data_IF_560567589922
#
_entry.id   IF_560567589922
#
_cell.length_a   1.000
_cell.length_b   1.000
_cell.length_c   1.000
_cell.angle_alpha   90.00
_cell.angle_beta   90.00
_cell.angle_gamma   90.00
#
_symmetry.space_group_name_H-M   'P 1'
#
loop_
_entity.id
_entity.type
_entity.pdbx_description
1 polymer ?
#
# COMPACT_ATOMS: atom_id res chain seq x y z
N UNK A 1 5.97 -2.81 -22.19
CA UNK A 1 5.12 -2.27 -21.23
C UNK A 1 5.37 -2.78 -20.35
N UNK A 2 4.73 -2.32 -19.16
CA UNK A 2 5.33 -3.10 -17.55
C UNK A 2 3.37 -3.16 -17.14
N UNK A 3 3.65 -4.62 -16.35
CA UNK A 3 1.88 -4.87 -16.08
C UNK A 3 2.35 -4.69 -14.31
N UNK A 4 1.73 -4.09 -13.46
CA UNK A 4 1.61 -3.63 -12.23
C UNK A 4 2.19 -2.36 -12.08
N UNK A 5 1.83 -1.48 -11.14
CA UNK A 5 2.28 -0.31 -10.74
C UNK A 5 2.54 -0.45 -9.74
N UNK A 6 2.95 -1.63 -8.70
CA UNK A 6 4.53 -1.68 -7.71
C UNK A 6 5.86 -1.15 -7.97
N UNK A 7 6.42 -1.60 -6.72
CA UNK A 7 7.63 -1.05 -6.79
C UNK A 7 8.54 -2.11 -7.63
N UNK A 8 8.45 -2.83 -8.05
CA UNK A 8 9.28 -3.46 -8.97
C UNK A 8 8.57 -3.04 -10.12
N UNK A 9 7.47 -2.86 -10.74
CA UNK A 9 7.02 -2.09 -11.64
C UNK A 9 7.25 -0.33 -11.95
N UNK A 10 6.84 0.23 -11.35
CA UNK A 10 7.16 1.49 -11.31
C UNK A 10 8.89 1.78 -11.77
N UNK A 11 9.29 1.25 -10.36
CA UNK A 11 10.96 1.48 -10.99
C UNK A 11 11.31 0.78 -12.29
N UNK A 12 11.27 -0.49 -12.70
CA UNK A 12 11.12 -0.50 -13.68
C UNK A 12 11.09 0.54 -15.21
N UNK A 13 9.68 0.52 -15.19
CA UNK A 13 8.95 1.87 -15.96
C UNK A 13 9.68 3.05 -16.45
N UNK A 14 10.42 3.82 -14.81
CA UNK A 14 11.07 4.99 -14.90
C UNK A 14 12.56 4.55 -15.80
N UNK A 15 13.03 3.43 -15.30
CA UNK A 15 14.03 3.42 -15.75
C UNK A 15 14.47 2.82 -16.81
N UNK A 16 13.35 2.11 -17.27
CA UNK A 16 12.93 1.77 -19.19
C UNK A 16 12.95 3.35 -19.70
N UNK A 17 12.28 3.74 -19.38
CA UNK A 17 12.02 5.48 -20.42
C UNK A 17 13.05 6.58 -19.94
N UNK A 18 14.40 6.17 -18.68
CA UNK A 18 15.43 7.04 -19.26
C UNK A 18 16.61 6.53 -20.00
N UNK A 19 16.39 5.40 -20.29
CA UNK A 19 17.29 4.47 -21.11
C UNK A 19 16.56 4.76 -22.11
N UNK A 20 15.70 5.75 -22.69
CA UNK A 20 15.19 6.51 -23.87
C UNK A 20 14.08 5.14 -24.41
N UNK A 21 13.74 4.18 -23.61
CA UNK A 21 12.71 3.35 -24.22
C UNK A 21 11.02 4.21 -24.40
N UNK A 22 10.24 4.12 -24.79
CA UNK A 22 8.83 4.76 -25.12
C UNK A 22 8.00 3.60 -24.42
N UNK A 23 8.30 3.85 -22.98
CA UNK A 23 7.28 2.98 -21.87
C UNK A 23 6.17 3.17 -21.46
N UNK A 24 4.93 2.01 -20.96
CA UNK A 24 3.88 2.41 -20.61
C UNK A 24 3.88 1.64 -19.44
N UNK A 25 2.75 2.03 -18.15
CA UNK A 25 2.75 1.11 -17.14
C UNK A 25 1.03 0.73 -17.35
N UNK A 26 1.14 -0.18 -16.93
CA UNK A 26 -0.51 -0.49 -16.34
C UNK A 26 -1.19 -0.88 -15.18
N UNK A 27 -1.53 -0.47 -14.34
CA UNK A 27 -2.11 -0.54 -12.86
C UNK A 27 -3.28 -0.67 -12.81
N UNK A 28 -3.84 -1.53 -12.01
CA UNK A 28 -5.36 -2.03 -12.08
C UNK A 28 -6.18 -1.53 -10.67
N UNK A 29 -5.21 -1.22 -9.53
CA UNK A 29 -5.63 -0.34 -8.04
C UNK A 29 -6.10 0.86 -8.10
N UNK A 30 -5.61 1.67 -9.41
CA UNK A 30 -5.82 3.11 -9.66
C UNK A 30 -5.16 4.00 -9.16
N UNK A 31 -3.97 3.38 -8.06
CA UNK A 31 -3.05 4.10 -7.66
C UNK A 31 -2.00 3.44 -8.01
N UNK A 32 -0.85 3.90 -8.11
CA UNK A 32 0.58 3.79 -8.11
C UNK A 32 1.08 3.55 -7.11
N UNK A 33 2.19 2.72 -6.77
CA UNK A 33 3.49 2.36 -5.60
C UNK A 33 2.47 0.85 -5.22
N UNK A 34 2.09 -0.11 -5.75
CA UNK A 34 1.19 -1.45 -5.54
C UNK A 34 0.62 -1.53 -3.83
N UNK A 35 1.17 -2.66 -3.62
CA UNK A 35 0.91 -2.70 -2.07
C UNK A 35 1.76 -2.24 -1.22
N UNK A 36 3.17 -2.17 -1.64
CA UNK A 36 3.83 -1.00 -0.05
C UNK A 36 3.19 0.21 -0.20
N UNK A 37 3.18 0.81 -1.10
CA UNK A 37 2.91 2.23 -0.55
C UNK A 37 1.68 2.53 -0.17
N UNK A 38 0.50 1.67 -1.04
CA UNK A 38 -1.27 1.77 -0.31
C UNK A 38 -1.35 1.07 0.58
N UNK A 39 -1.07 -0.22 1.19
CA UNK A 39 -1.60 -1.08 1.77
C UNK A 39 -0.64 -1.99 2.54
N UNK A 40 0.85 -1.59 2.63
CA UNK A 40 1.71 -2.90 3.27
C UNK A 40 2.87 -0.96 3.53
N UNK A 41 4.16 -1.48 3.21
CA UNK A 41 4.79 -0.76 4.09
C UNK A 41 4.65 0.63 4.60
N UNK A 42 4.49 1.04 3.93
CA UNK A 42 4.06 3.15 4.50
C UNK A 42 3.01 3.26 4.94
N UNK A 43 1.99 2.85 5.47
CA UNK A 43 0.95 2.80 6.03
C UNK A 43 1.17 2.36 7.52
N UNK A 44 2.13 0.82 7.59
CA UNK A 44 2.29 -0.10 8.48
C UNK A 44 3.55 0.82 9.10
N UNK A 45 4.30 1.40 8.84
CA UNK A 45 5.98 2.16 8.95
C UNK A 45 5.01 3.59 10.02
N UNK A 46 4.17 4.06 8.82
CA UNK A 46 3.74 5.54 9.48
C UNK A 46 2.57 4.92 11.08
N UNK A 47 1.68 3.89 11.13
CA UNK A 47 1.26 3.48 12.13
C UNK A 47 2.29 3.29 13.23
N UNK A 48 2.95 2.36 13.19
CA UNK A 48 4.30 1.94 13.91
C UNK A 48 5.22 3.39 14.83
N UNK A 49 5.71 4.52 13.64
CA UNK A 49 5.47 5.31 14.48
C UNK A 49 4.78 6.09 15.30
N UNK A 50 3.55 6.41 14.99
CA UNK A 50 2.83 6.88 15.72
C UNK A 50 2.28 6.03 16.53
N UNK A 51 2.18 4.94 16.71
CA UNK A 51 1.69 4.22 18.10
C UNK A 51 2.94 4.05 19.06
N UNK A 52 4.22 4.03 18.46
CA UNK A 52 5.15 4.15 19.07
C UNK A 52 6.08 5.60 20.18
N UNK A 53 5.37 6.43 19.75
CA UNK A 53 5.11 7.88 19.92
C UNK A 53 4.47 8.19 21.00
N UNK A 54 3.05 7.95 20.95
CA UNK A 54 1.98 7.46 22.03
C UNK A 54 2.18 7.17 23.09
N UNK A 55 2.88 5.56 22.95
CA UNK A 55 3.34 4.42 24.24
C UNK A 55 4.66 4.99 24.79
N UNK A 56 4.85 5.78 23.97
CA UNK A 56 6.54 6.46 24.48
C UNK A 56 5.85 7.15 25.61
N UNK A 57 5.31 8.45 24.63
CA UNK A 57 4.29 9.55 25.69
C UNK A 57 3.80 9.09 27.02
N UNK A 58 2.53 7.86 26.72
CA UNK A 58 1.97 7.40 27.76
C UNK A 58 2.93 6.88 28.87
N UNK A 59 4.08 5.79 28.78
CA UNK A 59 4.81 4.99 29.95
C UNK A 59 5.77 5.63 30.01
N UNK A 60 6.95 6.17 29.19
CA UNK A 60 8.73 5.94 29.16
C UNK A 60 8.48 7.59 29.24
N UNK A 61 7.86 8.57 29.31
CA UNK A 61 8.57 9.64 29.28
C UNK A 61 8.54 10.12 30.71
N UNK A 62 7.69 10.04 31.56
CA UNK A 62 8.09 10.17 32.92
C UNK A 62 9.18 9.32 33.51
N UNK A 63 9.54 8.40 32.88
CA UNK A 63 11.52 7.99 33.60
C UNK A 63 12.07 8.85 33.22
N UNK A 64 11.92 9.28 31.94
CA UNK A 64 13.34 10.31 31.39
C UNK A 64 13.45 12.05 32.13
N UNK A 65 12.25 12.44 33.08
CA UNK A 65 12.05 13.54 33.33
C UNK A 65 11.17 14.67 32.96
N UNK A 66 10.48 13.77 32.05
CA UNK A 66 9.22 14.33 31.55
C UNK A 66 7.85 13.92 32.16
N UNK A 67 7.32 14.83 32.72
CA UNK A 67 6.11 14.80 33.04
C UNK A 67 4.99 15.41 31.99
N UNK A 68 3.87 14.73 31.40
CA UNK A 68 2.99 14.81 30.81
C UNK A 68 1.40 14.20 31.56
N UNK A 69 0.42 15.41 31.86
CA UNK A 69 -0.63 15.35 32.27
C UNK A 69 -1.64 14.54 31.77
N UNK A 70 -1.89 14.36 30.63
CA UNK A 70 -2.89 14.10 29.88
C UNK A 70 -2.92 13.70 28.73
N UNK A 71 -2.80 12.57 28.21
CA UNK A 71 -2.42 12.18 26.62
C UNK A 71 -3.92 11.56 26.61
N UNK A 72 -4.86 11.84 25.26
CA UNK A 72 -5.22 11.17 24.64
C UNK A 72 -5.11 10.63 22.99
N UNK A 73 -5.50 9.53 22.94
CA UNK A 73 -5.62 9.56 21.57
C UNK A 73 -6.46 9.75 20.51
N UNK A 74 -6.51 10.21 19.56
CA UNK A 74 -7.08 10.66 18.54
C UNK A 74 -7.45 9.44 17.05
N UNK A 75 -8.02 8.96 17.29
CA UNK A 75 -7.67 7.51 16.21
C UNK A 75 -7.52 7.84 14.87
N UNK A 76 -9.08 9.22 14.46
CA UNK A 76 -9.06 9.69 13.36
C UNK A 76 -7.88 10.12 12.83
N UNK A 77 -7.68 11.32 13.42
CA UNK A 77 -6.49 11.72 12.63
C UNK A 77 -4.79 11.27 13.08
N UNK A 78 -4.75 10.23 13.57
CA UNK A 78 -3.67 9.31 13.24
C UNK A 78 -3.68 8.54 12.19
N UNK A 79 -5.00 7.95 11.59
CA UNK A 79 -5.11 7.51 10.16
C UNK A 79 -5.11 8.63 9.46
N UNK A 80 -5.64 9.88 9.35
CA UNK A 80 -5.43 10.84 8.42
C UNK A 80 -4.23 10.82 7.88
N UNK A 81 -3.17 10.85 8.90
CA UNK A 81 -1.92 11.54 8.65
C UNK A 81 -1.11 10.14 8.59
N UNK A 82 -1.57 8.98 8.35
CA UNK A 82 -0.80 7.53 8.07
C UNK A 82 -1.52 7.96 6.33
N UNK A 83 -2.71 8.59 6.10
CA UNK A 83 -3.39 8.68 4.26
C UNK A 83 -2.61 9.84 4.09
N UNK A 84 -2.12 10.72 4.40
CA UNK A 84 -1.44 12.12 3.78
C UNK A 84 0.13 11.14 3.46
N UNK A 85 0.81 10.34 4.57
CA UNK A 85 1.77 9.53 4.07
C UNK A 85 1.69 8.92 2.61
N UNK A 86 0.77 8.09 2.62
CA UNK A 86 0.48 7.03 1.40
C UNK A 86 0.17 8.13 0.15
N UNK A 87 -0.64 9.10 0.61
CA UNK A 87 -0.74 10.20 -0.85
C UNK A 87 0.32 10.72 -1.38
N UNK A 88 1.11 11.77 -0.30
CA UNK A 88 2.25 12.09 -0.61
C UNK A 88 3.14 11.19 -1.76
N UNK A 89 3.10 9.99 -1.35
CA UNK A 89 4.29 9.30 -1.97
C UNK A 89 3.49 8.44 -3.19
N UNK A 90 2.47 8.46 -3.21
CA UNK A 90 1.72 8.06 -4.47
C UNK A 90 1.67 9.11 -5.54
N UNK A 91 1.69 10.24 -5.27
CA UNK A 91 1.61 11.32 -5.91
C UNK A 91 2.90 11.23 -6.69
N UNK A 92 3.81 11.43 -5.38
CA UNK A 92 5.02 11.46 -6.05
C UNK A 92 6.00 10.92 -7.28
N UNK A 93 5.13 9.18 -7.17
CA UNK A 93 5.47 8.37 -8.07
C UNK A 93 4.78 8.75 -9.57
N UNK A 94 3.49 9.02 -9.22
CA UNK A 94 2.56 9.99 -10.80
C UNK A 94 3.35 11.04 -11.09
N UNK A 95 4.41 12.10 -10.14
CA UNK A 95 5.02 12.74 -11.06
C UNK A 95 5.96 12.17 -11.55
N UNK A 96 7.18 11.36 -10.85
CA UNK A 96 7.72 10.35 -11.79
C UNK A 96 7.48 10.51 -12.90
N UNK A 97 6.92 9.46 -13.05
CA UNK A 97 6.16 8.76 -14.29
C UNK A 97 5.90 10.01 -15.23
N UNK A 98 5.45 11.34 -15.30
CA UNK A 98 5.05 12.41 -16.17
C UNK A 98 6.68 12.97 -16.48
N UNK A 99 7.40 13.16 -15.29
CA UNK A 99 8.63 13.40 -15.47
C UNK A 99 9.30 12.88 -16.72
N UNK A 100 9.18 11.70 -16.41
CA UNK A 100 10.06 10.49 -17.58
C UNK A 100 9.39 10.06 -18.32
N UNK A 101 8.42 10.42 -18.96
CA UNK A 101 7.16 10.32 -19.65
C UNK A 101 6.77 8.82 -20.16
N UNK A 102 6.55 8.27 -19.11
CA UNK A 102 5.64 6.91 -18.93
C UNK A 102 4.26 6.97 -19.17
N UNK A 103 3.49 6.66 -20.16
CA UNK A 103 2.24 6.66 -20.29
C UNK A 103 1.46 5.76 -19.37
N UNK A 104 0.54 6.33 -18.30
CA UNK A 104 -0.24 5.55 -17.19
C UNK A 104 -1.68 5.18 -17.41
N UNK A 105 -1.68 3.60 -17.83
CA UNK A 105 -2.99 3.15 -18.10
C UNK A 105 -3.87 2.72 -17.04
N UNK A 106 -4.46 3.37 -16.44
CA UNK A 106 -5.50 2.44 -15.08
C UNK A 106 -6.22 1.51 -15.53
N UNK A 107 -5.98 0.78 -15.08
CA UNK A 107 -7.11 -0.51 -15.28
C UNK A 107 -6.23 -2.08 -15.07
N UNK A 108 -7.24 -3.03 -15.64
CA UNK A 108 -6.48 -4.11 -16.05
C UNK A 108 -6.24 -4.75 -17.06
N UNK A 109 -4.74 -4.94 -16.81
CA UNK A 109 -3.67 -5.37 -18.03
C UNK A 109 -3.60 -7.01 -18.23
N UNK A 110 -4.32 -7.16 -19.30
CA UNK A 110 -4.41 -9.02 -19.70
C UNK A 110 -3.24 -9.02 -21.13
N UNK A 111 -2.42 -9.60 -21.05
CA UNK A 111 -1.55 -10.27 -22.24
C UNK A 111 -2.74 -11.11 -23.06
N UNK A 112 -2.72 -10.70 -24.18
CA UNK A 112 -3.53 -11.24 -25.48
C UNK A 112 -2.56 -11.95 -26.35
N UNK A 113 -1.96 -11.63 -26.79
CA UNK A 113 -0.53 -12.32 -27.42
C UNK A 113 0.83 -12.44 -26.76
N UNK A 114 1.88 -12.31 -27.90
CA UNK A 114 2.92 -12.25 -27.82
C UNK A 114 3.62 -10.46 -27.52
N UNK A 115 3.31 -9.58 -28.06
CA UNK A 115 3.04 -8.66 -28.45
C UNK A 115 1.55 -7.49 -27.97
N UNK A 116 0.55 -8.20 -27.71
CA UNK A 116 -0.35 -7.52 -27.85
C UNK A 116 -1.16 -7.73 -26.56
N UNK A 117 -1.50 -6.43 -25.70
CA UNK A 117 -2.08 -5.97 -24.25
C UNK A 117 -3.42 -5.24 -23.95
N UNK A 118 -4.45 -5.93 -24.01
CA UNK A 118 -5.60 -5.25 -23.41
C UNK A 118 -6.22 -4.63 -22.13
N UNK A 119 -6.22 -3.49 -22.27
CA UNK A 119 -6.51 -2.44 -20.59
C UNK A 119 -7.94 -2.83 -20.20
N UNK A 120 -8.30 -2.98 -19.59
CA UNK A 120 -9.67 -2.92 -19.23
C UNK A 120 -9.78 -2.00 -17.87
N UNK A 121 -10.36 -0.67 -18.71
CA UNK A 121 -10.24 0.69 -17.96
C UNK A 121 -11.62 0.90 -17.26
N UNK A 122 -12.77 0.08 -17.73
CA UNK A 122 -13.90 -0.11 -16.94
C UNK A 122 -14.89 -1.22 -17.44
N UNK A 123 -15.90 -0.98 -17.44
CA UNK A 123 -16.63 -2.40 -18.13
C UNK A 123 -16.68 -2.65 -19.82
N UNK A 124 -16.69 -1.19 -20.03
CA UNK A 124 -17.31 -0.57 -21.20
C UNK A 124 -16.14 0.23 -21.82
N UNK A 125 -14.87 0.54 -21.58
CA UNK A 125 -13.64 0.63 -21.98
C UNK A 125 -12.22 0.48 -22.10
N UNK A 126 -12.01 -0.81 -23.11
CA UNK A 126 -10.80 -1.03 -23.26
C UNK A 126 -10.29 -0.57 -24.26
N UNK A 127 -8.72 -0.53 -23.84
CA UNK A 127 -8.13 0.01 -24.63
C UNK A 127 -6.85 -0.86 -25.42
N UNK A 128 -6.36 -1.00 -27.08
CA UNK A 128 -4.97 -2.38 -26.88
C UNK A 128 -4.18 -1.57 -27.24
N UNK A 129 -2.83 -2.02 -26.61
CA UNK A 129 -1.57 -1.82 -26.61
C UNK A 129 -0.78 -2.80 -27.57
N UNK A 130 -0.02 -2.05 -28.62
CA UNK A 130 1.36 -3.25 -29.01
C UNK A 130 2.41 -2.84 -27.93
N UNK A 131 3.04 -4.23 -28.33
CA UNK A 131 4.49 -3.97 -27.30
C UNK A 131 5.77 -4.52 -27.86
N UNK A 132 6.94 -4.20 -28.09
CA UNK A 132 8.15 -4.88 -28.24
C UNK A 132 8.38 -6.06 -27.37
N UNK A 133 8.21 -5.45 -25.86
CA UNK A 133 8.74 -6.64 -24.19
C UNK A 133 7.43 -5.92 -23.69
N UNK A 134 6.81 -6.94 -23.03
CA UNK A 134 6.28 -7.09 -20.98
C UNK A 134 7.05 -7.34 -20.71
N UNK A 135 7.09 -6.95 -19.30
CA UNK A 135 7.44 -6.83 -18.13
C UNK A 135 5.85 -7.09 -17.01
N UNK A 136 5.87 -8.37 -16.19
CA UNK A 136 4.87 -9.07 -15.42
C UNK A 136 5.63 -8.43 -14.20
N UNK A 137 5.01 -7.75 -13.90
CA UNK A 137 5.38 -6.95 -12.21
C UNK A 137 3.89 -7.06 -11.25
N UNK A 138 3.53 -7.64 -11.37
CA UNK A 138 1.72 -7.98 -10.49
C UNK A 138 1.99 -7.90 -9.10
N UNK A 139 2.98 -8.10 -8.83
CA UNK A 139 2.92 -8.35 -7.25
C UNK A 139 2.31 -9.80 -6.57
N UNK A 140 1.87 -9.73 -5.71
CA UNK A 140 0.73 -10.57 -4.95
C UNK A 140 -0.13 -10.35 -3.90
N UNK A 141 -0.84 -11.84 -3.85
CA UNK A 141 -2.49 -10.57 -2.83
C UNK A 141 -2.48 -11.62 -1.60
N UNK A 142 -2.68 -11.65 -0.21
CA UNK A 142 -2.77 -12.34 0.99
C UNK A 142 -3.49 -14.06 0.42
N UNK A 143 -2.51 -15.04 1.10
CA UNK A 143 -3.95 -16.21 1.29
C UNK A 143 -4.76 -16.19 1.90
N UNK A 144 -5.41 -16.82 1.83
CA UNK A 144 -6.68 -16.95 2.59
C UNK A 144 -6.68 -18.47 3.73
N UNK A 145 -6.62 -18.79 4.48
CA UNK A 145 -6.79 -20.00 4.88
C UNK A 145 -7.88 -20.60 4.91
N UNK A 146 -7.57 -22.16 4.38
CA UNK A 146 -9.05 -22.80 4.30
C UNK A 146 -9.95 -22.78 5.42
N UNK A 147 -10.85 -22.83 5.25
CA UNK A 147 -12.56 -22.66 6.31
C UNK A 147 -12.60 -21.42 6.38
N UNK A 148 -11.45 -20.31 6.38
CA UNK A 148 -11.33 -18.70 7.04
C UNK A 148 -11.73 -18.04 5.55
N UNK A 149 -12.91 -16.90 6.03
CA UNK A 149 -13.24 -15.62 5.08
C UNK A 149 -13.57 -14.83 5.42
N UNK A 150 -12.53 -14.18 4.68
CA UNK A 150 -12.11 -12.99 4.81
C UNK A 150 -13.22 -11.46 4.71
N UNK A 151 -13.86 -11.05 5.51
CA UNK A 151 -15.23 -9.95 5.53
C UNK A 151 -14.12 -8.70 5.52
N UNK A 152 -13.11 -8.89 5.86
CA UNK A 152 -12.48 -7.39 5.49
C UNK A 152 -13.35 -6.39 7.38
N UNK A 153 -13.84 -7.14 7.90
CA UNK A 153 -14.39 -6.45 8.76
C UNK A 153 -13.91 -7.13 10.58
N UNK A 154 -14.51 -8.39 11.11
CA UNK A 154 -14.04 -8.93 11.74
C UNK A 154 -13.10 -10.16 11.46
N UNK A 155 -12.99 -10.68 10.40
CA UNK A 155 -11.50 -11.35 9.74
C UNK A 155 -11.14 -10.68 8.98
N UNK A 156 -10.03 -10.11 9.36
CA UNK A 156 -9.30 -8.54 8.43
C UNK A 156 -7.95 -9.59 7.59
N UNK A 157 -7.61 -8.88 6.72
CA UNK A 157 -6.48 -9.59 6.13
C UNK A 157 -5.63 -8.14 6.39
N UNK A 158 -4.00 -7.94 6.40
CA UNK A 158 -3.61 -7.10 7.03
C UNK A 158 -3.64 -5.74 6.29
N UNK A 159 -4.63 -5.65 5.11
CA UNK A 159 -5.10 -4.56 4.44
C UNK A 159 -6.16 -3.72 5.21
N UNK A 160 -7.39 -4.83 6.00
CA UNK A 160 -8.24 -4.24 7.01
C UNK A 160 -7.19 -4.06 8.24
N UNK A 161 -6.53 -4.40 8.63
CA UNK A 161 -5.80 -3.95 10.03
C UNK A 161 -4.98 -2.96 9.90
N UNK A 162 -5.03 -2.45 8.48
CA UNK A 162 -4.33 -1.50 8.24
C UNK A 162 -5.54 0.02 8.12
N UNK A 163 -6.94 -0.33 8.35
CA UNK A 163 -7.85 0.41 8.50
C UNK A 163 -8.74 0.66 9.29
N UNK A 164 -8.49 -0.10 10.68
CA UNK A 164 -9.58 -0.05 12.03
C UNK A 164 -9.88 1.53 11.83
N UNK A 165 -10.89 1.91 12.36
CA UNK A 165 -12.09 3.29 12.62
C UNK A 165 -11.43 3.28 14.58
N UNK A 166 -11.69 2.31 14.76
CA UNK A 166 -11.01 2.11 16.26
C UNK A 166 -9.95 1.61 17.16
N UNK A 167 -9.78 1.75 18.26
CA UNK A 167 -8.77 0.46 18.90
C UNK A 167 -9.71 -0.60 19.13
N UNK A 168 -9.30 -1.78 18.52
CA UNK A 168 -10.18 -2.99 18.96
C UNK A 168 -9.54 -3.71 20.48
N UNK A 169 -10.58 -3.75 20.97
CA UNK A 169 -10.55 -4.30 22.76
C UNK A 169 -9.86 -5.91 22.58
N UNK A 170 -10.51 -6.72 21.58
CA UNK A 170 -9.32 -7.79 21.37
C UNK A 170 -8.59 -8.05 19.77
N UNK A 171 -7.55 -8.23 19.98
CA UNK A 171 -7.26 -8.33 18.63
C UNK A 171 -6.10 -10.00 18.43
N UNK A 172 -6.79 -11.30 17.68
CA UNK A 172 -5.80 -12.23 17.43
C UNK A 172 -5.22 -12.09 16.25
N UNK A 173 -3.98 -12.32 16.16
CA UNK A 173 -3.10 -12.36 15.22
C UNK A 173 -3.13 -13.90 14.70
N UNK A 174 -3.30 -14.51 13.75
CA UNK A 174 -2.81 -15.56 12.67
C UNK A 174 -1.85 -15.27 12.12
N UNK A 175 -0.85 -15.83 13.02
CA UNK A 175 0.65 -16.06 12.10
C UNK A 175 1.57 -14.70 12.62
N UNK A 176 2.69 -15.56 12.82
CA UNK A 176 4.00 -14.75 13.76
C UNK A 176 4.90 -14.07 12.66
N UNK A 177 4.81 -13.56 11.26
CA UNK A 177 5.51 -13.11 10.33
C UNK A 177 5.50 -11.61 10.39
N UNK A 178 6.48 -11.18 10.17
CA UNK A 178 6.65 -9.78 10.36
C UNK A 178 5.31 -8.57 10.09
N UNK A 179 4.40 -8.96 8.77
CA UNK A 179 3.29 -8.29 8.86
C UNK A 179 2.37 -8.53 10.30
N UNK A 180 2.34 -9.39 11.02
CA UNK A 180 1.12 -10.20 12.21
C UNK A 180 1.92 -9.34 13.53
N UNK A 181 3.17 -9.16 13.16
CA UNK A 181 4.17 -8.44 14.39
C UNK A 181 3.70 -7.03 14.43
N UNK A 182 3.97 -6.16 13.36
CA UNK A 182 4.12 -5.20 13.24
C UNK A 182 2.46 -4.95 13.75
N UNK A 183 1.58 -5.35 12.91
CA UNK A 183 0.07 -4.85 13.52
C UNK A 183 0.00 -5.31 14.33
N UNK A 184 0.14 -6.64 15.13
CA UNK A 184 -0.09 -6.47 16.89
C UNK A 184 0.50 -5.73 17.66
N UNK A 185 1.63 -5.22 17.25
CA UNK A 185 2.70 -3.83 18.06
C UNK A 185 1.96 -2.73 17.95
N UNK A 186 1.34 -1.93 16.64
CA UNK A 186 0.61 -0.45 16.54
C UNK A 186 -0.63 -0.95 17.51
N UNK A 187 -1.54 -1.70 17.11
CA UNK A 187 -2.88 -2.34 18.01
C UNK A 187 -2.59 -2.23 19.53
N UNK A 188 -1.66 -3.34 20.19
CA UNK A 188 -1.01 -3.45 21.18
C UNK A 188 -0.83 -2.18 22.24
N UNK A 189 -0.09 -1.37 21.18
CA UNK A 189 0.52 0.05 22.19
C UNK A 189 -0.59 1.28 22.17
N UNK A 190 -1.95 0.92 21.53
CA UNK A 190 -3.01 2.10 21.57
C UNK A 190 -3.74 2.13 22.42
N UNK A 191 -4.11 0.34 23.04
CA UNK A 191 -5.14 0.04 23.62
C UNK A 191 -5.21 -1.42 23.93
#
# INVERSE_FOLDING_TARGET
VVIGGGPGGYVCAIRAAQLGLKTACVESRGALGGTCLNVGCIPSKSLLNLSENYHKAKKNFSNQGIEISDIKLNINKMMSNKEKSVQVLTKGVEFLFKKNKVTYFKGKGVIFSKNDIVVYESENKKTNIKAKNIVIATGSSPTSLPGVEIDEKNIVSSTGALSFSEVPKDLVVIGGGYIGLEMGSVWSRLG
#
